data_IF_187575367071
#
_entry.id   IF_187575367071
#
_cell.length_a   1.000
_cell.length_b   1.000
_cell.length_c   1.000
_cell.angle_alpha   90.00
_cell.angle_beta   90.00
_cell.angle_gamma   90.00
#
_symmetry.space_group_name_H-M   'P 1'
#
loop_
_entity.id
_entity.type
_entity.pdbx_description
1 polymer ?
#
# COMPACT_ATOMS: atom_id res chain seq x y z
N UNK A 1 3.98 -19.30 -13.95
CA UNK A 1 4.13 -17.86 -13.69
C UNK A 1 2.81 -17.71 -13.14
N UNK A 2 2.85 -16.96 -12.12
CA UNK A 2 1.67 -16.51 -10.77
C UNK A 2 0.49 -15.91 -11.85
N UNK A 3 -0.69 -16.01 -11.28
CA UNK A 3 -1.84 -15.48 -12.95
C UNK A 3 -2.53 -14.81 -11.41
N UNK A 4 -3.65 -13.73 -12.07
CA UNK A 4 -4.40 -12.82 -11.42
C UNK A 4 -5.97 -13.64 -12.26
N UNK A 5 -6.83 -13.15 -11.98
CA UNK A 5 -8.32 -13.86 -12.50
C UNK A 5 -9.14 -12.56 -12.59
N UNK A 6 -9.11 -11.52 -13.57
CA UNK A 6 -9.48 -10.46 -13.93
C UNK A 6 -10.70 -10.51 -13.44
N UNK A 7 -11.66 -9.75 -13.01
CA UNK A 7 -12.85 -9.58 -12.83
C UNK A 7 -14.03 -9.79 -14.61
N UNK A 8 -13.60 -9.75 -15.63
CA UNK A 8 -13.77 -10.51 -16.61
C UNK A 8 -13.47 -11.98 -16.99
N UNK A 9 -12.88 -12.71 -16.01
CA UNK A 9 -12.51 -13.95 -16.16
C UNK A 9 -11.29 -14.12 -16.72
N UNK A 10 -10.69 -13.04 -17.37
CA UNK A 10 -9.08 -12.79 -18.00
C UNK A 10 -7.84 -13.63 -17.35
N UNK A 11 -7.16 -13.93 -17.31
CA UNK A 11 -6.21 -14.49 -16.89
C UNK A 11 -5.12 -12.91 -17.02
N UNK A 12 -4.63 -12.71 -16.20
CA UNK A 12 -3.40 -11.84 -16.20
C UNK A 12 -2.10 -12.53 -15.74
N UNK A 13 -0.85 -12.88 -16.41
CA UNK A 13 0.27 -13.66 -16.24
C UNK A 13 1.39 -12.43 -15.44
N UNK A 14 2.15 -13.12 -14.49
CA UNK A 14 3.09 -11.79 -14.32
C UNK A 14 4.26 -12.66 -13.54
N UNK A 15 5.10 -11.57 -13.07
CA UNK A 15 6.70 -12.14 -12.93
C UNK A 15 6.69 -11.78 -11.20
N UNK A 16 7.12 -12.38 -10.58
CA UNK A 16 7.29 -12.14 -9.24
C UNK A 16 8.15 -11.26 -8.96
N UNK A 17 8.53 -10.37 -8.38
CA UNK A 17 9.58 -9.56 -7.98
C UNK A 17 9.44 -9.54 -6.56
N UNK A 18 10.81 -10.15 -6.22
CA UNK A 18 10.53 -9.67 -4.35
C UNK A 18 10.70 -8.20 -3.49
N UNK A 19 9.78 -7.80 -3.20
CA UNK A 19 9.59 -6.15 -2.76
C UNK A 19 9.59 -6.61 -1.38
N UNK A 20 10.44 -6.00 -0.38
CA UNK A 20 11.29 -5.51 0.73
C UNK A 20 11.39 -4.59 1.50
N UNK A 21 11.36 -4.37 2.55
CA UNK A 21 12.07 -2.77 3.18
C UNK A 21 13.20 -3.16 3.11
N UNK A 22 14.19 -2.13 2.66
CA UNK A 22 15.54 -2.03 2.73
C UNK A 22 16.42 -1.98 1.25
N UNK A 23 15.43 -2.37 0.26
CA UNK A 23 16.52 -2.82 -0.99
C UNK A 23 16.94 -1.81 -1.64
N UNK A 24 16.11 -0.72 -1.87
CA UNK A 24 16.94 0.68 -2.60
C UNK A 24 15.79 1.73 -2.25
N UNK A 25 16.99 2.93 -2.01
CA UNK A 25 16.31 4.53 -1.90
C UNK A 25 15.54 4.45 -3.20
N UNK A 26 14.51 5.26 -3.20
CA UNK A 26 13.27 5.87 -4.35
C UNK A 26 13.95 6.83 -4.82
N UNK A 27 13.97 6.67 -6.14
CA UNK A 27 14.73 7.69 -7.16
C UNK A 27 13.06 8.84 -7.19
N UNK A 28 13.06 9.73 -6.49
CA UNK A 28 12.17 11.01 -6.42
C UNK A 28 11.57 10.94 -7.90
N UNK A 29 12.67 11.33 -8.94
CA UNK A 29 11.99 11.93 -10.01
C UNK A 29 11.32 10.39 -11.20
N UNK A 30 11.72 9.57 -11.37
CA UNK A 30 11.35 8.34 -11.67
C UNK A 30 9.92 7.95 -10.73
N UNK A 31 9.14 8.06 -9.54
CA UNK A 31 8.80 7.84 -8.80
C UNK A 31 7.39 8.96 -8.92
N UNK A 32 7.95 10.04 -9.04
CA UNK A 32 7.10 11.12 -9.46
C UNK A 32 6.36 11.20 -11.25
N UNK A 33 7.63 10.44 -11.48
CA UNK A 33 6.65 10.16 -13.01
C UNK A 33 5.54 8.98 -13.29
N UNK A 34 5.75 8.15 -12.37
CA UNK A 34 5.32 6.84 -12.41
C UNK A 34 4.15 7.18 -11.98
N UNK A 35 3.82 8.04 -10.76
CA UNK A 35 2.83 8.36 -9.84
C UNK A 35 2.12 9.45 -10.71
N UNK A 36 2.24 10.50 -11.63
CA UNK A 36 1.66 11.33 -12.40
C UNK A 36 0.91 10.48 -13.87
N UNK A 37 1.74 9.57 -14.13
CA UNK A 37 1.50 8.43 -15.25
C UNK A 37 0.30 7.51 -14.80
N UNK A 38 0.49 6.77 -13.61
CA UNK A 38 -0.89 5.90 -12.85
C UNK A 38 -1.66 6.97 -12.81
N UNK A 39 -1.68 8.45 -11.93
CA UNK A 39 -2.89 9.37 -11.95
C UNK A 39 -3.21 9.45 -13.11
N UNK A 40 -2.97 9.89 -14.65
CA UNK A 40 -3.41 10.16 -15.43
C UNK A 40 -4.15 9.12 -16.37
N UNK A 41 -3.55 7.82 -15.61
CA UNK A 41 -4.50 6.74 -16.80
C UNK A 41 -5.90 6.01 -15.38
N UNK A 42 -6.20 6.20 -14.36
CA UNK A 42 -6.58 6.55 -13.51
C UNK A 42 -7.64 7.68 -13.42
N UNK A 43 -7.36 8.82 -13.75
CA UNK A 43 -8.04 9.81 -13.79
C UNK A 43 -9.34 9.26 -14.91
N UNK A 44 -8.65 8.84 -16.49
CA UNK A 44 -9.31 8.72 -17.45
C UNK A 44 -10.07 7.55 -17.61
N UNK A 45 -10.11 6.43 -16.73
CA UNK A 45 -11.48 5.47 -16.17
C UNK A 45 -11.86 5.49 -15.06
N UNK A 46 -11.67 6.31 -14.05
CA UNK A 46 -12.03 6.79 -13.03
C UNK A 46 -11.71 6.10 -12.02
N UNK A 47 -10.73 5.84 -12.05
CA UNK A 47 -10.58 4.75 -10.77
C UNK A 47 -9.88 5.96 -9.78
N UNK A 48 -10.56 5.72 -8.38
CA UNK A 48 -10.20 6.69 -6.96
C UNK A 48 -9.25 6.06 -6.40
N UNK A 49 -8.36 6.44 -5.94
CA UNK A 49 -7.42 6.37 -4.99
C UNK A 49 -6.56 7.72 -4.12
N UNK A 50 -6.35 7.06 -2.97
CA UNK A 50 -5.59 8.10 -2.03
C UNK A 50 -4.39 8.06 -1.93
N UNK A 51 -3.30 8.95 -1.59
CA UNK A 51 -1.88 8.77 -0.98
C UNK A 51 -1.73 8.07 0.76
N UNK A 52 -1.42 6.94 0.81
CA UNK A 52 -1.19 6.02 1.99
C UNK A 52 0.21 6.25 2.53
N UNK A 53 0.47 6.34 3.57
CA UNK A 53 1.62 5.70 4.83
C UNK A 53 3.33 6.76 4.32
N UNK A 54 3.81 6.43 4.20
CA UNK A 54 5.24 7.02 3.90
C UNK A 54 4.86 8.40 2.61
N UNK A 55 4.00 7.74 1.46
CA UNK A 55 3.66 9.01 0.84
C UNK A 55 2.94 10.21 1.07
N UNK A 56 2.22 9.66 1.61
CA UNK A 56 0.88 10.78 2.48
C UNK A 56 1.55 11.35 3.65
N UNK A 57 2.70 10.88 4.23
CA UNK A 57 3.35 11.59 4.94
C UNK A 57 4.62 12.45 4.33
N UNK A 58 4.95 12.04 3.42
CA UNK A 58 5.91 12.82 2.47
C UNK A 58 5.14 14.28 2.15
N UNK A 59 3.88 13.86 1.76
CA UNK A 59 3.22 14.94 0.48
C UNK A 59 2.69 16.06 2.13
N UNK A 60 2.61 15.67 3.13
CA UNK A 60 2.08 16.59 4.10
C UNK A 60 3.02 16.96 5.06
N UNK A 61 4.27 16.67 4.94
CA UNK A 61 5.19 16.96 6.29
C UNK A 61 6.32 17.43 5.16
N UNK A 62 6.60 16.90 3.85
CA UNK A 62 7.80 16.85 3.40
C UNK A 62 7.85 18.24 2.22
N UNK A 63 6.61 17.94 1.79
CA UNK A 63 6.02 18.75 0.28
C UNK A 63 6.73 18.19 -1.05
N UNK A 64 6.83 16.37 -0.83
CA UNK A 64 7.59 16.01 -2.01
C UNK A 64 7.99 14.10 -1.45
N UNK A 65 8.45 13.07 -1.30
CA UNK A 65 8.71 12.35 -1.15
C UNK A 65 9.52 12.40 0.01
N UNK A 66 9.50 11.53 0.97
CA UNK A 66 10.45 11.07 1.51
C UNK A 66 11.55 10.87 1.36
N UNK A 67 12.99 11.44 1.70
CA UNK A 67 13.88 11.26 1.22
C UNK A 67 14.41 9.42 1.18
N UNK A 68 14.59 9.19 1.95
CA UNK A 68 14.85 7.70 2.05
C UNK A 68 13.55 6.85 2.23
N UNK A 69 12.44 7.09 1.51
CA UNK A 69 11.65 5.95 1.26
C UNK A 69 11.59 4.72 0.64
N UNK A 70 11.18 4.15 -0.32
CA UNK A 70 11.69 2.90 -1.20
C UNK A 70 10.41 3.08 -2.33
N UNK A 71 9.50 3.45 -2.02
CA UNK A 71 8.18 3.31 -2.59
C UNK A 71 6.88 4.59 -2.37
N UNK A 72 5.95 4.02 -3.47
CA UNK A 72 4.90 4.63 -3.72
C UNK A 72 3.88 4.14 -2.79
N UNK A 73 3.25 4.43 -2.21
CA UNK A 73 1.87 3.88 -1.05
C UNK A 73 0.63 4.47 -1.23
N UNK A 74 -0.41 4.01 -2.03
CA UNK A 74 -1.65 4.28 -2.26
C UNK A 74 -3.05 3.17 -1.63
N UNK A 75 -3.72 3.79 -1.43
CA UNK A 75 -4.94 3.20 -0.75
C UNK A 75 -6.00 3.09 -1.76
N UNK A 76 -6.51 2.31 -1.84
CA UNK A 76 -7.86 1.65 -2.45
C UNK A 76 -9.21 1.06 -2.02
N UNK A 77 -10.16 2.04 -2.00
CA UNK A 77 -11.30 1.42 -1.48
C UNK A 77 -11.60 -0.24 -2.04
N UNK A 78 -12.22 -1.09 -1.79
CA UNK A 78 -12.52 -2.17 -2.20
C UNK A 78 -13.80 -2.35 -3.49
N UNK A 79 -14.45 -1.29 -3.02
CA UNK A 79 -15.46 -0.96 -4.52
C UNK A 79 -14.83 -1.14 -6.02
N UNK A 80 -13.26 -0.40 -5.75
CA UNK A 80 -12.64 0.01 -6.75
C UNK A 80 -11.83 -0.83 -7.33
N UNK A 81 -11.60 -2.08 -6.60
CA UNK A 81 -11.01 -2.86 -6.62
C UNK A 81 -11.16 -3.56 -8.37
N UNK A 82 -12.21 -3.92 -8.35
CA UNK A 82 -12.04 -4.73 -9.83
C UNK A 82 -11.95 -3.34 -10.96
N UNK A 83 -12.43 -2.21 -11.14
CA UNK A 83 -11.88 -1.55 -11.75
C UNK A 83 -9.95 -1.41 -11.92
N UNK A 84 -9.67 -1.43 -10.66
CA UNK A 84 -7.79 -1.54 -10.67
C UNK A 84 -7.24 -2.72 -11.63
N UNK A 85 -8.16 -3.52 -10.89
CA UNK A 85 -7.56 -5.15 -11.77
C UNK A 85 -8.23 -5.06 -12.97
N UNK A 86 -9.15 -4.19 -14.11
CA UNK A 86 -9.68 -4.29 -15.42
C UNK A 86 -8.39 -3.75 -16.18
N UNK A 87 -7.76 -2.37 -15.29
CA UNK A 87 -6.73 -1.81 -15.93
C UNK A 87 -5.72 -2.27 -15.85
N UNK A 88 -4.98 -3.56 -15.30
CA UNK A 88 -3.64 -4.17 -15.36
C UNK A 88 -2.99 -4.20 -16.80
N UNK A 89 -3.84 -4.39 -17.84
CA UNK A 89 -3.15 -4.49 -19.48
C UNK A 89 -2.91 -3.05 -19.83
N UNK A 90 -3.63 -2.41 -19.61
CA UNK A 90 -3.40 -0.31 -19.91
C UNK A 90 -2.15 -0.37 -19.27
N UNK A 91 -1.99 -0.96 -18.09
CA UNK A 91 -1.07 -0.21 -17.17
C UNK A 91 0.25 -0.64 -18.02
N UNK A 92 0.03 -2.25 -18.36
CA UNK A 92 1.17 -3.28 -18.50
C UNK A 92 1.86 -2.14 -20.14
N UNK A 93 0.67 -2.39 -21.15
CA UNK A 93 1.16 -1.02 -21.74
C UNK A 93 1.52 -0.04 -21.92
N UNK A 94 1.58 0.76 -20.89
CA UNK A 94 2.30 2.30 -20.56
C UNK A 94 3.57 1.44 -19.54
N UNK A 95 3.93 0.50 -19.70
CA UNK A 95 5.18 0.18 -18.81
C UNK A 95 5.40 -0.44 -17.54
N UNK A 96 4.27 -0.72 -16.62
CA UNK A 96 4.13 -1.33 -15.87
C UNK A 96 4.06 -2.42 -15.57
N UNK A 97 4.60 -3.47 -14.61
CA UNK A 97 4.41 -4.80 -14.54
C UNK A 97 4.40 -5.27 -13.22
N UNK A 98 3.03 -5.97 -12.75
CA UNK A 98 2.88 -6.95 -11.76
C UNK A 98 4.16 -7.72 -11.08
N UNK A 99 4.51 -7.19 -10.20
CA UNK A 99 5.56 -7.62 -9.05
C UNK A 99 5.08 -8.07 -7.92
N UNK A 100 3.76 -8.18 -7.32
CA UNK A 100 3.40 -8.86 -6.23
C UNK A 100 2.02 -8.78 -6.50
N UNK A 101 0.78 -9.80 -6.22
CA UNK A 101 -0.24 -9.78 -6.13
C UNK A 101 -0.76 -10.87 -4.00
N UNK A 102 -0.98 -10.03 -3.16
CA UNK A 102 -1.74 -10.56 -2.06
C UNK A 102 -3.21 -10.69 -2.08
N UNK A 103 -3.81 -12.39 -1.78
CA UNK A 103 -5.29 -12.05 -2.07
C UNK A 103 -5.85 -11.24 -1.08
N UNK A 104 -5.35 -10.80 -0.19
CA UNK A 104 -5.73 -10.39 0.68
C UNK A 104 -5.71 -8.84 0.70
N UNK A 105 -5.56 -8.28 -0.99
CA UNK A 105 -5.90 -6.64 -0.83
C UNK A 105 -4.21 -5.84 -1.28
N UNK A 106 -3.68 -6.16 -0.99
CA UNK A 106 -2.03 -5.75 -1.88
C UNK A 106 -1.50 -6.01 -3.07
N UNK A 107 -1.84 -5.20 -3.94
CA UNK A 107 -1.31 -5.21 -5.64
C UNK A 107 -0.10 -4.34 -5.35
N UNK A 108 1.09 -4.75 -5.87
CA UNK A 108 2.55 -4.57 -6.30
C UNK A 108 2.84 -3.97 -7.98
N UNK A 109 2.59 -3.23 -8.51
CA UNK A 109 3.16 -2.72 -9.66
C UNK A 109 4.37 -1.70 -9.83
N UNK A 110 5.36 -2.09 -10.56
CA UNK A 110 6.82 -1.68 -10.89
C UNK A 110 6.88 -0.94 -12.39
N UNK A 111 7.60 0.07 -12.83
CA UNK A 111 8.15 0.55 -13.50
C UNK A 111 8.94 1.14 -13.71
N UNK A 112 10.21 1.40 -14.21
CA UNK A 112 11.72 1.93 -14.06
C UNK A 112 12.11 1.22 -12.52
N UNK A 113 12.39 0.99 -12.26
CA UNK A 113 12.49 0.09 -10.82
C UNK A 113 12.16 0.82 -9.65
N UNK A 114 11.21 1.57 -9.69
CA UNK A 114 10.45 2.25 -8.76
C UNK A 114 8.87 1.29 -8.35
N UNK A 115 8.76 1.05 -7.64
CA UNK A 115 6.99 0.23 -7.32
C UNK A 115 6.21 0.81 -6.41
N UNK A 116 5.08 0.91 -6.85
CA UNK A 116 3.81 1.60 -6.32
C UNK A 116 2.59 0.69 -5.62
N UNK A 117 2.60 0.58 -4.09
CA UNK A 117 1.97 0.05 -3.69
C UNK A 117 0.27 -0.05 -3.59
N UNK A 118 -0.75 -0.69 -3.89
CA UNK A 118 -1.89 -0.71 -4.06
C UNK A 118 -2.50 -1.18 -2.73
N UNK A 119 -2.97 -0.45 -1.76
CA UNK A 119 -3.78 -1.64 -0.39
C UNK A 119 -5.14 -0.98 -0.46
N UNK A 120 -5.51 -2.09 -1.26
CA UNK A 120 -7.27 -2.61 -1.41
C UNK A 120 -7.71 -2.68 0.04
N UNK A 121 -8.33 -1.88 0.54
CA UNK A 121 -8.71 -1.87 2.29
C UNK A 121 -10.14 -2.30 2.24
N UNK A 122 -10.38 -3.07 2.81
CA UNK A 122 -12.01 -4.23 2.51
C UNK A 122 -12.64 -3.55 4.24
N UNK A 123 -13.59 -4.10 4.49
CA UNK A 123 -14.31 -4.20 5.70
C UNK A 123 -13.94 -5.31 6.86
N UNK A 124 -13.61 -5.49 7.84
CA UNK A 124 -12.85 -6.35 8.67
C UNK A 124 -14.17 -6.96 9.18
N UNK A 125 -14.40 -8.35 9.09
CA UNK A 125 -15.37 -8.97 9.47
C UNK A 125 -15.38 -9.02 11.45
N UNK A 126 -13.77 -8.99 11.59
CA UNK A 126 -13.53 -9.13 13.29
C UNK A 126 -14.01 -8.14 14.06
N UNK A 127 -14.09 -6.33 13.44
CA UNK A 127 -14.30 -5.15 14.20
C UNK A 127 -15.23 -3.90 13.47
N UNK A 128 -16.30 -3.79 13.85
CA UNK A 128 -17.06 -2.76 13.45
C UNK A 128 -16.26 -1.44 13.39
N UNK A 129 -16.61 -0.06 12.02
CA UNK A 129 -15.44 0.76 11.48
C UNK A 129 -14.65 0.25 11.29
N UNK A 130 -13.72 -0.65 11.13
CA UNK A 130 -12.04 -0.95 10.79
C UNK A 130 -12.31 -1.86 9.50
N UNK A 131 -11.47 -1.00 8.57
CA UNK A 131 -11.09 -1.72 7.35
C UNK A 131 -9.50 -2.42 7.10
N UNK A 132 -9.20 -3.26 6.77
CA UNK A 132 -8.01 -3.86 6.44
C UNK A 132 -7.73 -4.57 5.34
N UNK A 133 -6.42 -4.29 4.74
CA UNK A 133 -5.48 -4.84 3.83
C UNK A 133 -4.77 -5.55 4.18
N UNK A 134 -4.39 -6.79 4.00
CA UNK A 134 -3.55 -7.54 4.15
C UNK A 134 -3.22 -8.00 5.96
N UNK A 135 -4.00 -7.67 6.80
CA UNK A 135 -4.63 -7.96 7.91
C UNK A 135 -3.79 -6.55 8.85
N UNK A 136 -3.64 -6.03 8.23
CA UNK A 136 -2.97 -4.09 8.65
C UNK A 136 -4.31 -3.69 8.94
N UNK A 137 -5.16 -3.31 10.23
CA UNK A 137 -6.11 -2.50 10.65
C UNK A 137 -6.13 -1.02 10.14
N UNK A 138 -6.70 -0.24 9.82
CA UNK A 138 -7.33 0.94 9.82
C UNK A 138 -9.24 1.19 10.33
N UNK A 139 -9.12 2.61 10.62
CA UNK A 139 -10.07 3.22 10.85
C UNK A 139 -10.57 3.31 9.50
N UNK A 140 -12.29 2.75 9.49
CA UNK A 140 -12.85 2.93 8.62
C UNK A 140 -12.71 4.84 7.67
N UNK A 141 -12.98 5.37 8.54
CA UNK A 141 -13.30 6.86 8.28
C UNK A 141 -12.23 7.51 7.66
N UNK A 142 -10.86 6.51 7.55
CA UNK A 142 -9.93 7.53 7.17
C UNK A 142 -9.42 6.76 5.60
N UNK A 143 -10.70 5.77 4.98
CA UNK A 143 -10.21 5.34 4.14
C UNK A 143 -11.72 5.64 3.32
N UNK A 144 -12.88 5.96 3.81
CA UNK A 144 -13.73 6.11 2.83
C UNK A 144 -13.91 7.98 2.97
N UNK A 145 -13.65 8.45 3.73
CA UNK A 145 -13.44 10.16 3.59
C UNK A 145 -12.14 11.12 3.66
N UNK A 146 -12.22 11.27 1.98
CA UNK A 146 -11.24 11.64 1.41
C UNK A 146 -11.37 13.45 1.01
N UNK A 147 -10.03 13.95 1.39
CA UNK A 147 -10.03 15.44 0.68
C UNK A 147 -8.73 15.21 -0.20
N UNK A 148 -8.64 16.73 -1.31
CA UNK A 148 -7.75 16.48 -1.81
C UNK A 148 -6.68 17.93 -1.54
N UNK A 149 -5.40 17.30 -1.54
CA UNK A 149 -3.98 18.12 -1.42
C UNK A 149 -3.20 18.46 -2.52
N UNK A 150 -2.68 19.55 -2.69
CA UNK A 150 -1.87 19.61 -4.25
C UNK A 150 -0.03 18.61 -3.65
N UNK A 151 0.29 17.62 -4.57
CA UNK A 151 1.33 17.06 -4.41
C UNK A 151 2.27 17.23 -5.78
N UNK A 152 3.10 17.57 -5.62
CA UNK A 152 3.89 17.38 -6.82
C UNK A 152 3.20 17.67 -8.19
N UNK A 153 2.28 18.41 -8.23
CA UNK A 153 2.07 19.75 -9.39
C UNK A 153 0.44 19.30 -9.54
N UNK A 154 -0.11 17.91 -9.09
CA UNK A 154 -1.54 17.60 -9.02
C UNK A 154 -1.95 17.71 -8.28
N UNK A 155 -3.49 17.34 -7.89
CA UNK A 155 -4.53 17.25 -6.96
C UNK A 155 -4.55 15.53 -6.53
N UNK A 156 -4.25 15.41 -5.71
CA UNK A 156 -4.21 13.99 -4.74
C UNK A 156 -5.62 13.68 -3.87
N UNK A 157 -6.03 12.26 -3.87
CA UNK A 157 -7.20 12.29 -2.64
C UNK A 157 -5.78 11.90 -1.62
N UNK A 158 -6.20 12.21 0.06
CA UNK A 158 -5.78 11.92 1.12
C UNK A 158 -6.81 11.48 2.30
N UNK A 159 -6.63 10.76 3.26
CA UNK A 159 -7.56 11.15 4.19
C UNK A 159 -8.30 12.22 4.89
N UNK A 160 -9.60 12.73 4.69
CA UNK A 160 -9.82 13.85 5.04
C UNK A 160 -9.52 14.17 6.67
N UNK A 161 -9.32 13.84 7.60
CA UNK A 161 -8.56 13.46 8.86
C UNK A 161 -7.13 13.32 8.92
N UNK A 162 -6.55 13.81 8.56
CA UNK A 162 -4.90 13.05 7.78
C UNK A 162 -4.21 13.77 9.19
N UNK A 163 -4.09 14.69 9.66
CA UNK A 163 -3.25 15.12 10.85
C UNK A 163 -3.39 14.11 12.02
N UNK A 164 -5.06 13.85 12.04
CA UNK A 164 -5.63 12.91 13.84
C UNK A 164 -4.88 11.40 12.79
N UNK A 165 -5.20 10.85 11.74
CA UNK A 165 -4.23 9.63 11.27
C UNK A 165 -2.91 9.70 10.98
N UNK A 166 -2.12 10.23 11.14
CA UNK A 166 -0.43 10.65 11.25
C UNK A 166 -0.44 10.56 12.32
N UNK A 167 -1.21 11.23 13.32
CA UNK A 167 -0.98 10.91 15.04
C UNK A 167 -1.37 9.52 15.75
N UNK A 168 -2.27 8.92 14.56
CA UNK A 168 -2.94 7.42 15.17
C UNK A 168 -1.41 7.00 14.50
N UNK A 169 -1.25 6.51 13.22
CA UNK A 169 -0.24 6.17 12.70
C UNK A 169 0.97 5.80 13.51
N UNK A 170 1.86 7.18 13.35
CA UNK A 170 3.21 7.26 13.88
C UNK A 170 3.29 7.71 15.13
N UNK A 171 2.06 8.59 15.71
CA UNK A 171 2.39 9.13 17.01
C UNK A 171 3.09 10.50 17.45
N UNK A 172 2.76 11.10 18.36
CA UNK A 172 3.05 12.57 18.67
C UNK A 172 4.13 12.66 17.71
N UNK A 173 5.52 12.47 17.64
CA UNK A 173 6.63 12.57 16.98
C UNK A 173 6.77 12.60 15.29
N UNK A 174 5.49 12.28 14.46
CA UNK A 174 5.19 12.00 13.33
C UNK A 174 5.47 13.65 12.32
N UNK A 175 5.89 14.37 12.46
CA UNK A 175 6.13 15.44 12.15
C UNK A 175 7.39 16.00 12.15
N UNK A 176 8.27 14.75 13.48
CA UNK A 176 10.21 14.67 13.23
C UNK A 176 10.43 13.85 12.33
N UNK A 177 11.09 14.00 11.32
CA UNK A 177 11.77 13.30 10.20
C UNK A 177 12.31 12.06 10.78
N UNK A 178 12.13 10.69 10.54
CA UNK A 178 13.13 9.69 11.36
C UNK A 178 13.71 8.95 9.93
N UNK A 179 14.49 8.27 9.89
CA UNK A 179 15.08 7.58 8.89
C UNK A 179 15.10 5.65 9.36
N UNK A 180 14.28 5.15 8.77
CA UNK A 180 13.73 4.08 9.37
C UNK A 180 14.28 2.73 8.37
N UNK A 181 15.32 2.73 8.08
CA UNK A 181 16.12 1.69 7.01
C UNK A 181 17.42 2.10 6.72
N UNK A 182 18.37 1.62 6.89
CA UNK A 182 20.40 2.10 6.47
C UNK A 182 19.95 1.36 5.27
N UNK A 183 19.19 0.35 4.37
CA UNK A 183 19.33 -0.05 3.16
C UNK A 183 20.19 -1.10 3.13
N UNK A 184 20.88 -1.75 3.83
CA UNK A 184 21.51 -2.69 4.46
C UNK A 184 21.41 -4.09 4.75
N UNK A 185 20.52 -4.62 3.51
CA UNK A 185 19.54 -5.94 4.01
C UNK A 185 20.57 -7.22 3.21
N UNK A 186 20.36 -8.02 4.11
CA UNK A 186 21.78 -8.91 3.75
C UNK A 186 21.38 -9.85 2.57
N UNK A 187 22.03 -10.66 1.64
CA UNK A 187 21.47 -11.39 0.37
C UNK A 187 20.60 -12.62 0.71
N UNK A 188 21.14 -13.21 2.30
CA UNK A 188 20.46 -14.07 2.65
C UNK A 188 18.72 -13.72 3.06
N UNK A 189 18.90 -12.87 3.62
CA UNK A 189 17.90 -12.28 3.71
C UNK A 189 16.99 -11.82 2.52
N UNK A 190 17.57 -11.03 1.66
CA UNK A 190 17.26 -11.08 0.58
C UNK A 190 16.47 -12.14 -0.50
N UNK A 191 17.03 -13.66 -0.43
CA UNK A 191 16.91 -14.76 -1.08
C UNK A 191 15.57 -15.50 -0.29
N UNK A 192 15.41 -15.51 1.28
CA UNK A 192 14.63 -15.78 2.07
C UNK A 192 13.17 -14.83 2.00
N UNK A 193 12.74 -13.59 1.67
CA UNK A 193 11.68 -13.14 1.33
C UNK A 193 11.63 -13.51 -0.07
N UNK A 194 12.56 -13.85 -0.83
CA UNK A 194 11.89 -14.29 -2.31
C UNK A 194 11.33 -15.55 -2.02
N UNK A 195 11.83 -16.53 -1.73
CA UNK A 195 11.41 -18.14 -1.62
C UNK A 195 9.99 -17.99 -0.63
N UNK A 196 9.84 -17.38 0.41
CA UNK A 196 8.66 -16.75 1.01
C UNK A 196 7.28 -16.64 -0.21
N UNK A 197 8.06 -15.33 -0.65
CA UNK A 197 6.95 -14.82 -1.36
C UNK A 197 6.58 -15.93 -3.26
N UNK A 198 7.92 -16.41 -3.35
CA UNK A 198 7.58 -17.42 -4.32
C UNK A 198 6.21 -18.60 -4.06
N UNK A 199 7.01 -19.31 -2.71
CA UNK A 199 5.66 -20.19 -1.78
C UNK A 199 4.53 -19.79 -1.13
N UNK A 200 4.47 -18.68 -1.13
CA UNK A 200 3.18 -17.82 -0.88
C UNK A 200 2.44 -17.88 -2.33
N UNK A 201 2.70 -17.60 -3.39
CA UNK A 201 1.98 -17.23 -4.20
C UNK A 201 1.51 -18.39 -5.32
N UNK A 202 1.98 -19.85 -4.46
CA UNK A 202 1.56 -20.86 -5.17
C UNK A 202 0.87 -21.74 -4.09
N UNK A 203 0.58 -21.38 -2.78
CA UNK A 203 -0.28 -22.16 -2.14
C UNK A 203 -1.52 -21.71 -1.98
N UNK A 204 -2.62 -23.26 -1.87
CA UNK A 204 -3.84 -23.04 -1.64
C UNK A 204 -4.45 -22.36 -0.98
N UNK A 205 -6.18 -21.46 -1.33
CA UNK A 205 -6.62 -20.48 -0.61
C UNK A 205 -6.63 -21.45 0.40
N UNK A 206 -6.76 -22.53 1.19
CA UNK A 206 -7.59 -23.14 2.61
C UNK A 206 -6.22 -22.52 3.19
N UNK A 207 -4.97 -23.12 2.57
CA UNK A 207 -3.84 -23.59 3.41
C UNK A 207 -3.13 -21.86 3.59
N UNK A 208 -3.25 -21.16 2.88
CA UNK A 208 -2.93 -19.47 2.61
C UNK A 208 -4.00 -18.89 3.82
N UNK A 209 -4.84 -18.89 3.85
CA UNK A 209 -5.86 -18.58 5.14
C UNK A 209 -5.67 -18.88 5.97
N UNK A 210 -5.73 -20.17 6.74
CA UNK A 210 -5.16 -20.98 7.62
C UNK A 210 -4.22 -19.99 8.02
N UNK A 211 -2.84 -20.26 6.99
CA UNK A 211 -1.45 -19.56 8.09
C UNK A 211 -1.61 -18.23 7.98
N UNK A 212 -2.15 -17.50 7.30
CA UNK A 212 -2.20 -15.91 7.58
C UNK A 212 -3.29 -15.46 9.17
N UNK A 213 -4.19 -16.26 9.11
CA UNK A 213 -5.43 -16.02 10.15
C UNK A 213 -4.66 -15.81 11.84
N UNK A 214 -3.78 -16.14 12.01
CA UNK A 214 -3.17 -16.09 13.47
C UNK A 214 -2.25 -14.75 13.09
N UNK A 215 -1.15 -14.39 11.99
CA UNK A 215 -0.86 -13.21 11.76
C UNK A 215 -1.65 -12.43 11.47
N UNK A 216 -2.92 -11.85 11.00
CA UNK A 216 -4.40 -11.04 11.17
C UNK A 216 -4.35 -10.75 12.48
N UNK A 217 -4.85 -12.35 13.69
CA UNK A 217 -5.14 -11.98 14.64
C UNK A 217 -4.26 -11.01 15.37
N UNK A 218 -2.64 -11.35 15.43
CA UNK A 218 -1.77 -10.64 16.35
C UNK A 218 -1.59 -8.87 15.88
N UNK A 219 -1.42 -8.98 14.06
CA UNK A 219 -1.99 -7.36 13.52
C UNK A 219 -3.41 -6.85 14.79
N UNK A 220 -4.16 -7.08 14.46
CA UNK A 220 -5.31 -6.95 15.16
C UNK A 220 -5.39 -6.41 16.82
N UNK A 221 -4.32 -7.27 17.54
CA UNK A 221 -4.17 -6.92 18.82
C UNK A 221 -3.36 -5.46 18.99
N UNK A 222 -2.16 -5.65 18.00
CA UNK A 222 -1.62 -3.90 18.03
C UNK A 222 -2.19 -3.14 17.22
N UNK A 223 -3.07 -3.56 16.36
CA UNK A 223 -4.32 -1.59 16.37
C UNK A 223 -4.91 -1.36 17.51
N UNK A 224 -5.32 -2.42 18.66
CA UNK A 224 -6.09 -1.91 19.41
C UNK A 224 -4.87 -1.04 20.34
N UNK A 225 -3.74 -1.85 21.03
CA UNK A 225 -2.91 -1.18 21.44
C UNK A 225 -2.19 0.38 21.21
N UNK A 226 -2.28 0.67 19.52
CA UNK A 226 -1.95 1.76 18.98
C UNK A 226 -3.60 2.81 19.42
N UNK A 227 -4.37 2.34 19.12
CA UNK A 227 -6.13 2.72 19.30
C UNK A 227 -5.46 3.56 21.39
N UNK A 228 -5.79 2.50 21.83
CA UNK A 228 -5.29 3.02 23.21
C UNK A 228 -4.57 3.77 23.36
N UNK A 229 -3.11 3.88 22.68
CA UNK A 229 -2.42 4.98 23.08
C UNK A 229 -2.64 6.36 22.47
N UNK A 230 -3.32 5.89 21.45
CA UNK A 230 -3.77 7.46 20.44
C UNK A 230 -5.30 7.83 21.22
N UNK A 231 -6.14 7.37 21.94
CA UNK A 231 -7.02 7.53 22.95
C UNK A 231 -6.35 8.58 24.14
N UNK A 232 -5.19 7.96 24.46
CA UNK A 232 -4.66 8.31 26.13
C UNK A 232 -3.92 9.85 24.93
N UNK A 233 -3.77 9.98 24.22
CA UNK A 233 -2.99 11.17 23.50
C UNK A 233 -3.98 12.88 23.14
N UNK A 234 -4.84 11.64 22.62
CA UNK A 234 -6.20 13.01 22.73
C UNK A 234 -6.98 13.49 23.78
N UNK A 235 -6.75 12.52 24.88
CA UNK A 235 -7.48 12.78 26.74
C UNK A 235 -6.79 13.57 26.63
N UNK A 236 -5.60 14.30 26.29
CA UNK A 236 -4.35 15.16 27.20
C UNK A 236 -4.56 16.56 26.18
#
# INVERSE_FOLDING_TARGET
>A
MPIIILPDGTHFDYKIRPLYLGVKKINKKQAKENLLLLKSIADKSGLCFALAFGTALGAVREHDFIEHDEDIDLWVHYSQKDLLLSLLFELRENGFEVARWDRRGLLSIIRKNEYIDFYIYYPDSRAENIMSCCGDPMPQKYIENWTEIPFLGKAFYIARDWEEMMLFRYGKDWRTPVAETDFKVSRVRKSFYYIKDVIKGYLPDLIYFLIYRRLDEQKLLRYYSRLERFNTLKGQ
#
